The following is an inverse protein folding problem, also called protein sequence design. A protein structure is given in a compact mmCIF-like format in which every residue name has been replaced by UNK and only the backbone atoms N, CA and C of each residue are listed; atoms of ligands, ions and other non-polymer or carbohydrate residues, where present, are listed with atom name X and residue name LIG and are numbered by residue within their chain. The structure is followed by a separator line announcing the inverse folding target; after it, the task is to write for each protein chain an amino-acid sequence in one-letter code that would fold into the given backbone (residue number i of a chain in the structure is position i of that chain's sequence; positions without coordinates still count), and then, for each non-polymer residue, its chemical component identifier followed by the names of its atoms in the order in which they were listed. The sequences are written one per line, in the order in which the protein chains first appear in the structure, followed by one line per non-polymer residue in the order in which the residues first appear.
data_IF_668925056874
#
_entry.id   IF_668925056874
#
_cell.length_a   1.000
_cell.length_b   1.000
_cell.length_c   1.000
_cell.angle_alpha   90.00
_cell.angle_beta   90.00
_cell.angle_gamma   90.00
#
_symmetry.space_group_name_H-M   'P 1'
#
loop_
_entity.id
_entity.type
_entity.pdbx_description
1 polymer ?
#
# COMPACT_ATOMS: atom_id res chain seq x y z
N UNK A 1 12.15 -60.59 32.66
CA UNK A 1 10.28 -60.03 32.56
C UNK A 1 11.01 -59.31 34.05
N UNK A 2 10.29 -57.62 34.47
CA UNK A 2 9.22 -56.97 33.24
C UNK A 2 9.82 -55.88 33.89
N UNK A 3 9.31 -54.49 32.45
CA UNK A 3 9.20 -53.51 32.42
C UNK A 3 10.02 -52.06 32.94
N UNK A 4 10.49 -51.73 31.77
CA UNK A 4 10.42 -50.60 32.18
C UNK A 4 9.63 -49.55 31.63
N UNK A 5 9.25 -48.79 33.06
CA UNK A 5 8.34 -47.91 33.31
C UNK A 5 8.61 -46.82 33.05
N UNK A 6 7.81 -46.47 31.20
CA UNK A 6 8.10 -45.11 30.67
C UNK A 6 7.12 -44.49 31.39
N UNK A 7 7.36 -43.53 32.97
CA UNK A 7 6.63 -42.39 32.78
C UNK A 7 6.02 -41.60 31.76
N UNK A 8 5.23 -41.62 31.05
CA UNK A 8 4.72 -40.44 30.07
C UNK A 8 3.95 -39.39 30.85
N UNK A 9 4.25 -38.39 31.11
CA UNK A 9 3.90 -37.29 31.47
C UNK A 9 2.82 -36.90 30.13
N UNK A 10 2.00 -37.01 30.17
CA UNK A 10 0.92 -37.24 29.47
C UNK A 10 0.15 -35.28 30.43
N UNK A 11 1.13 -34.28 29.64
CA UNK A 11 0.62 -33.07 29.63
C UNK A 11 -1.20 -32.99 29.40
N UNK A 12 -1.99 -32.50 30.23
CA UNK A 12 -3.50 -32.43 30.09
C UNK A 12 -3.73 -31.79 28.92
N UNK A 13 -4.16 -31.90 27.87
CA UNK A 13 -4.44 -30.78 26.65
C UNK A 13 -5.95 -30.54 27.31
N UNK A 14 -5.64 -29.26 27.82
CA UNK A 14 -6.66 -28.55 28.36
C UNK A 14 -7.95 -28.49 27.10
N UNK A 15 -8.96 -28.95 27.98
CA UNK A 15 -10.40 -29.27 27.43
C UNK A 15 -11.10 -28.14 27.01
N UNK A 16 -10.21 -26.80 26.64
CA UNK A 16 -10.91 -25.90 26.24
C UNK A 16 -10.18 -24.99 25.17
N UNK A 17 -9.40 -25.33 24.55
CA UNK A 17 -9.32 -24.74 22.88
C UNK A 17 -10.51 -24.36 22.54
N UNK A 18 -10.27 -22.87 22.02
CA UNK A 18 -11.49 -22.47 21.61
C UNK A 18 -11.81 -22.86 20.00
N UNK A 19 -13.12 -23.31 19.94
CA UNK A 19 -13.35 -24.03 18.70
C UNK A 19 -12.60 -23.60 17.22
N UNK A 20 -11.90 -24.36 16.80
CA UNK A 20 -11.22 -23.50 15.92
C UNK A 20 -11.73 -23.33 14.34
N UNK A 21 -12.16 -21.97 13.84
CA UNK A 21 -12.93 -21.74 12.70
C UNK A 21 -11.96 -22.17 11.51
N UNK A 22 -12.67 -23.27 11.05
CA UNK A 22 -12.08 -24.14 9.97
C UNK A 22 -12.95 -23.13 8.47
N UNK A 23 -11.61 -23.27 7.64
CA UNK A 23 -12.31 -23.06 6.03
C UNK A 23 -13.52 -23.88 5.34
N UNK A 24 -14.38 -23.73 4.55
CA UNK A 24 -15.47 -24.74 3.96
C UNK A 24 -14.42 -26.04 3.44
N UNK A 25 -12.83 -25.90 2.96
CA UNK A 25 -12.16 -27.03 3.00
C UNK A 25 -11.59 -27.62 4.19
N UNK A 26 -12.08 -27.68 5.22
CA UNK A 26 -11.58 -28.02 6.76
C UNK A 26 -9.88 -27.61 7.27
N UNK A 27 -9.87 -26.65 6.60
CA UNK A 27 -8.28 -26.43 6.83
C UNK A 27 -8.35 -24.83 7.59
N UNK A 28 -7.19 -24.53 9.15
CA UNK A 28 -7.52 -23.56 9.74
C UNK A 28 -7.30 -22.36 9.75
N UNK A 29 -8.04 -21.56 10.03
CA UNK A 29 -7.98 -19.82 9.36
C UNK A 29 -6.76 -19.18 10.30
N UNK A 30 -5.73 -18.77 9.72
CA UNK A 30 -4.64 -17.88 10.40
C UNK A 30 -4.69 -17.25 9.75
N UNK A 31 -4.43 -15.84 10.63
CA UNK A 31 -5.45 -15.85 12.00
C UNK A 31 -6.85 -16.04 12.11
N UNK A 32 -7.18 -16.66 13.40
CA UNK A 32 -8.43 -16.99 13.76
C UNK A 32 -9.35 -15.39 13.70
N UNK A 33 -10.59 -15.80 12.75
CA UNK A 33 -11.35 -14.70 12.65
C UNK A 33 -11.95 -14.18 13.78
N UNK A 34 -11.85 -13.14 14.69
CA UNK A 34 -12.78 -12.91 15.72
C UNK A 34 -14.53 -12.81 15.52
N UNK A 35 -15.35 -12.99 16.74
CA UNK A 35 -16.78 -12.82 16.79
C UNK A 35 -17.25 -11.33 16.26
N UNK A 36 -16.34 -10.25 16.23
CA UNK A 36 -17.01 -8.92 16.35
C UNK A 36 -17.26 -9.00 14.25
N UNK A 37 -18.79 -8.27 13.84
CA UNK A 37 -18.91 -7.96 12.52
C UNK A 37 -17.74 -6.89 11.84
N UNK A 38 -16.71 -6.41 12.25
CA UNK A 38 -15.90 -5.24 12.37
C UNK A 38 -14.57 -6.19 11.86
N UNK A 39 -14.94 -7.57 12.38
CA UNK A 39 -13.02 -8.09 11.65
C UNK A 39 -13.37 -8.04 10.40
N UNK A 40 -11.77 -7.73 9.70
CA UNK A 40 -11.96 -7.49 7.91
C UNK A 40 -12.24 -9.05 7.46
N UNK A 41 -11.46 -9.86 8.44
CA UNK A 41 -11.75 -11.14 7.97
C UNK A 41 -12.89 -11.74 7.83
N UNK A 42 -14.32 -11.03 8.47
CA UNK A 42 -15.14 -11.85 8.13
C UNK A 42 -16.15 -11.17 6.92
N UNK A 43 -15.66 -9.90 6.31
CA UNK A 43 -16.30 -9.45 5.45
C UNK A 43 -16.38 -10.33 4.26
N UNK A 44 -17.34 -10.11 3.51
CA UNK A 44 -18.40 -10.69 2.04
C UNK A 44 -17.03 -10.77 1.22
N UNK A 45 -17.16 -12.12 0.25
CA UNK A 45 -15.69 -12.33 -0.24
C UNK A 45 -16.10 -11.00 -1.86
N UNK A 46 -17.05 -10.50 -2.25
CA UNK A 46 -17.49 -9.84 -2.81
C UNK A 46 -16.57 -7.94 -2.42
N UNK A 47 -17.12 -7.74 -1.25
CA UNK A 47 -16.18 -6.68 -0.87
C UNK A 47 -14.92 -6.97 -0.80
N UNK A 48 -14.08 -7.76 -0.46
CA UNK A 48 -12.78 -8.44 -0.09
C UNK A 48 -12.06 -8.48 -1.58
N UNK A 49 -12.80 -8.50 -2.57
CA UNK A 49 -12.56 -8.89 -3.99
C UNK A 49 -12.41 -7.19 -4.54
N UNK A 50 -13.45 -6.46 -4.11
CA UNK A 50 -13.42 -5.00 -4.43
C UNK A 50 -12.43 -4.14 -4.12
N UNK A 51 -11.86 -4.28 -2.99
CA UNK A 51 -10.76 -3.89 -2.07
C UNK A 51 -9.86 -4.31 -2.75
N UNK A 52 -9.15 -5.33 -3.41
CA UNK A 52 -8.32 -5.87 -3.98
C UNK A 52 -7.89 -4.81 -5.33
N UNK A 53 -9.33 -5.00 -5.90
CA UNK A 53 -9.11 -4.34 -7.18
C UNK A 53 -8.80 -2.83 -7.16
N UNK A 54 -9.36 -2.28 -5.85
CA UNK A 54 -9.04 -0.60 -5.86
C UNK A 54 -7.72 -0.58 -5.48
N UNK A 55 -7.02 -1.31 -4.37
CA UNK A 55 -5.63 -1.56 -4.60
C UNK A 55 -4.63 -1.61 -5.38
N UNK A 56 -4.73 -2.91 -6.35
CA UNK A 56 -4.69 -3.38 -7.39
C UNK A 56 -4.39 -1.59 -8.78
N UNK A 57 -5.60 -1.23 -9.02
CA UNK A 57 -5.53 -0.08 -9.55
C UNK A 57 -4.51 0.87 -8.94
N UNK A 58 -4.91 1.34 -7.56
CA UNK A 58 -3.85 2.36 -7.16
C UNK A 58 -2.69 2.04 -7.25
N UNK A 59 -1.63 1.05 -6.86
CA UNK A 59 -0.74 0.48 -7.14
C UNK A 59 -0.17 0.28 -8.83
N UNK A 60 -0.97 -0.07 -9.47
CA UNK A 60 -0.73 0.11 -11.16
C UNK A 60 -0.43 1.84 -11.75
N UNK A 61 -1.91 2.24 -11.37
CA UNK A 61 -1.58 3.68 -11.60
C UNK A 61 -0.57 4.63 -11.02
N UNK A 62 -0.13 4.11 -9.83
CA UNK A 62 0.98 4.70 -9.13
C UNK A 62 2.32 4.40 -10.21
N UNK A 63 3.10 3.03 -10.36
CA UNK A 63 4.00 3.01 -10.89
C UNK A 63 3.73 3.61 -12.33
N UNK A 64 2.34 3.41 -13.12
CA UNK A 64 2.26 3.75 -14.04
C UNK A 64 2.80 5.41 -14.60
N UNK A 65 2.21 6.05 -13.28
CA UNK A 65 2.06 7.31 -13.34
C UNK A 65 4.10 7.99 -13.60
N UNK A 66 5.08 7.27 -13.01
CA UNK A 66 6.28 7.49 -12.66
C UNK A 66 6.41 6.85 -14.07
N UNK A 67 6.65 5.78 -14.99
CA UNK A 67 7.10 5.41 -16.19
C UNK A 67 6.42 6.22 -17.47
N UNK A 68 5.18 6.88 -17.22
CA UNK A 68 4.37 7.80 -18.79
C UNK A 68 5.40 8.51 -18.59
N UNK A 69 6.28 9.59 -17.92
CA UNK A 69 7.13 10.23 -18.50
C UNK A 69 8.45 10.08 -18.65
N UNK A 70 8.89 8.89 -18.77
CA UNK A 70 10.16 8.94 -19.29
C UNK A 70 10.54 8.42 -20.89
N UNK A 71 9.72 8.60 -21.69
CA UNK A 71 9.69 8.28 -22.96
C UNK A 71 9.73 9.96 -23.76
N UNK A 72 9.31 10.46 -22.50
CA UNK A 72 8.94 12.81 -23.13
C UNK A 72 10.37 13.09 -22.78
N UNK A 73 11.22 12.81 -21.63
CA UNK A 73 12.36 13.52 -21.48
C UNK A 73 13.05 14.21 -22.30
N UNK A 74 13.49 13.63 -23.88
CA UNK A 74 13.89 14.18 -24.80
C UNK A 74 13.13 15.99 -25.49
N UNK A 75 11.86 15.81 -24.81
CA UNK A 75 11.09 16.58 -25.46
C UNK A 75 10.88 17.74 -24.44
N UNK A 76 10.54 17.27 -22.99
CA UNK A 76 10.92 18.52 -22.08
C UNK A 76 12.42 19.14 -22.16
N UNK A 77 13.55 18.51 -22.36
CA UNK A 77 14.78 18.97 -22.14
C UNK A 77 14.72 20.27 -23.58
N UNK A 78 14.12 20.07 -24.47
CA UNK A 78 14.06 20.57 -25.36
C UNK A 78 13.13 22.11 -25.24
N UNK A 79 11.76 21.43 -24.46
CA UNK A 79 10.77 22.74 -24.02
C UNK A 79 11.76 23.52 -23.40
N UNK A 80 12.15 23.38 -22.37
CA UNK A 80 12.69 23.88 -21.28
C UNK A 80 14.29 24.26 -21.15
N UNK A 81 14.88 24.04 -22.62
CA UNK A 81 16.45 24.93 -22.86
C UNK A 81 17.54 23.81 -21.82
N UNK A 82 16.85 22.69 -20.88
CA UNK A 82 17.70 21.62 -20.45
C UNK A 82 17.92 20.65 -21.46
N UNK A 83 19.16 19.96 -20.47
CA UNK A 83 20.05 18.98 -21.40
C UNK A 83 18.98 17.63 -21.00
N UNK A 84 19.03 16.45 -21.83
CA UNK A 84 17.72 15.24 -21.91
C UNK A 84 18.79 14.31 -20.92
N UNK A 85 20.08 14.96 -20.29
CA UNK A 85 20.33 14.20 -18.86
C UNK A 85 19.92 14.43 -17.57
N UNK A 86 19.44 15.98 -17.49
CA UNK A 86 18.94 16.86 -16.92
C UNK A 86 17.02 16.10 -16.63
N UNK A 87 17.06 16.07 -17.68
CA UNK A 87 15.47 15.98 -17.75
C UNK A 87 15.05 14.43 -17.30
N UNK A 88 16.20 13.63 -17.33
CA UNK A 88 16.18 12.29 -16.97
C UNK A 88 16.05 12.15 -14.97
N UNK A 89 16.31 13.10 -14.71
CA UNK A 89 16.38 13.36 -13.21
C UNK A 89 14.98 13.86 -12.97
N UNK A 90 14.26 13.96 -13.38
CA UNK A 90 12.49 14.16 -13.39
C UNK A 90 12.23 12.55 -12.78
N UNK A 91 12.22 11.55 -13.21
CA UNK A 91 12.15 10.24 -12.89
C UNK A 91 12.79 9.79 -11.56
N UNK A 92 13.98 10.43 -11.79
CA UNK A 92 15.01 9.97 -10.31
C UNK A 92 14.48 10.26 -9.73
N UNK A 93 14.25 11.41 -9.27
CA UNK A 93 13.63 12.18 -7.75
C UNK A 93 12.43 11.57 -7.94
N UNK A 94 11.80 10.93 -8.50
CA UNK A 94 10.31 10.29 -8.03
C UNK A 94 10.78 9.46 -7.27
N UNK A 95 11.23 8.04 -7.90
CA UNK A 95 11.99 6.93 -7.50
C UNK A 95 12.42 7.69 -5.93
N UNK A 96 13.71 8.16 -5.87
CA UNK A 96 13.90 8.20 -4.94
C UNK A 96 13.07 8.92 -3.42
N UNK A 97 12.45 9.62 -3.80
CA UNK A 97 11.12 9.97 -2.81
C UNK A 97 10.21 9.05 -2.59
N UNK A 98 9.84 8.26 -3.76
CA UNK A 98 8.91 7.05 -3.07
C UNK A 98 10.23 5.94 -2.19
N UNK A 99 11.22 6.02 -2.23
CA UNK A 99 12.04 4.90 -1.40
C UNK A 99 11.73 5.79 0.00
N UNK A 100 11.87 6.83 0.28
CA UNK A 100 11.71 7.85 1.39
C UNK A 100 10.35 7.58 1.89
N UNK A 101 9.01 8.45 0.90
CA UNK A 101 7.87 8.03 1.12
C UNK A 101 7.46 6.75 1.80
N UNK A 102 8.02 5.31 1.41
CA UNK A 102 7.70 3.92 1.99
C UNK A 102 7.76 3.91 3.46
N UNK A 103 9.41 4.30 3.62
CA UNK A 103 9.88 4.93 5.41
C UNK A 103 8.52 5.35 6.21
N UNK A 104 7.64 6.72 5.39
CA UNK A 104 7.54 7.35 5.85
C UNK A 104 5.59 6.46 6.17
N UNK A 105 4.99 6.41 5.28
CA UNK A 105 3.54 6.01 5.30
C UNK A 105 3.86 4.38 5.74
N UNK A 106 4.44 3.56 5.77
CA UNK A 106 4.07 2.39 6.73
C UNK A 106 4.36 2.41 7.65
N UNK A 107 4.72 3.12 9.14
CA UNK A 107 4.36 3.67 10.41
C UNK A 107 2.91 4.47 10.31
N UNK A 108 2.91 5.32 9.54
CA UNK A 108 1.74 6.09 9.78
C UNK A 108 0.54 5.66 9.71
N UNK A 109 0.69 4.43 8.74
CA UNK A 109 -0.64 3.52 8.51
C UNK A 109 -0.99 3.06 9.76
N UNK A 110 -0.36 2.22 10.22
CA UNK A 110 -0.22 1.91 11.91
C UNK A 110 -0.83 2.45 12.73
N UNK A 111 -0.65 3.25 12.58
CA UNK A 111 -1.48 4.63 13.99
C UNK A 111 -2.47 5.11 13.30
N UNK A 112 -2.54 5.99 12.18
CA UNK A 112 -3.52 6.47 11.85
C UNK A 112 -4.82 5.87 10.91
N UNK A 113 -4.56 4.56 10.56
CA UNK A 113 -5.04 3.99 9.98
C UNK A 113 -4.94 4.08 8.52
N UNK A 114 -5.41 2.89 7.47
CA UNK A 114 -4.99 2.72 6.02
C UNK A 114 -5.73 3.37 5.17
N UNK A 115 -6.97 3.89 5.66
CA UNK A 115 -7.71 4.73 4.74
C UNK A 115 -7.74 6.04 4.70
N UNK A 116 -7.32 6.79 5.77
CA UNK A 116 -7.07 8.11 6.09
C UNK A 116 -5.79 8.30 5.24
N UNK A 117 -4.86 7.36 5.19
CA UNK A 117 -3.56 7.96 4.85
C UNK A 117 -3.61 7.81 3.54
N UNK A 118 -4.07 6.45 3.07
CA UNK A 118 -4.07 6.28 1.27
C UNK A 118 -5.11 7.64 0.52
N UNK A 119 -6.00 8.53 1.56
CA UNK A 119 -6.93 9.30 0.79
C UNK A 119 -5.55 10.66 0.92
N UNK A 120 -5.05 10.59 1.69
CA UNK A 120 -4.11 11.89 1.79
C UNK A 120 -3.06 11.94 0.92
N UNK A 121 -2.56 10.65 1.28
CA UNK A 121 -1.24 10.30 0.34
C UNK A 121 -1.35 10.47 -1.64
N UNK A 122 -2.39 9.99 -1.91
CA UNK A 122 -3.32 10.05 -2.93
C UNK A 122 -3.61 11.51 -3.43
N UNK A 123 -4.13 12.17 -2.98
CA UNK A 123 -4.32 13.92 -3.13
C UNK A 123 -2.89 14.34 -3.42
N UNK A 124 -2.16 13.76 -2.56
CA UNK A 124 -0.36 14.51 -2.79
C UNK A 124 -0.37 14.18 -4.38
N UNK A 125 -0.36 12.50 -4.94
CA UNK A 125 -0.07 12.20 -6.07
C UNK A 125 -1.01 13.53 -7.51
N UNK A 126 -1.81 13.27 -6.74
CA UNK A 126 -3.05 13.92 -7.93
C UNK A 126 -2.42 15.60 -7.95
N UNK A 127 -2.17 16.19 -6.87
CA UNK A 127 -1.53 17.74 -6.92
C UNK A 127 -0.52 17.39 -7.54
N UNK A 128 0.76 16.78 -6.93
CA UNK A 128 2.12 16.30 -7.70
C UNK A 128 2.21 16.39 -9.24
N UNK A 129 1.02 15.35 -10.03
CA UNK A 129 0.65 14.95 -11.60
C UNK A 129 0.52 16.47 -11.75
N UNK A 130 -0.71 16.79 -11.42
CA UNK A 130 -1.38 18.16 -11.85
C UNK A 130 -0.10 19.47 -11.91
N UNK A 131 0.57 19.38 -10.49
CA UNK A 131 1.18 20.34 -10.45
C UNK A 131 2.72 20.70 -11.37
N UNK A 132 2.85 19.64 -11.70
CA UNK A 132 3.86 19.02 -12.92
C UNK A 132 3.26 19.39 -14.39
N UNK A 133 2.57 18.79 -14.16
CA UNK A 133 1.72 19.42 -15.96
C UNK A 133 1.77 20.53 -16.48
N UNK A 134 1.49 21.94 -15.37
CA UNK A 134 1.23 23.06 -15.70
C UNK A 134 2.20 23.87 -15.02
N UNK A 135 3.65 22.96 -14.84
CA UNK A 135 4.58 23.52 -14.40
C UNK A 135 5.56 24.38 -15.96
N UNK A 136 6.24 25.69 -15.30
CA UNK A 136 6.80 26.11 -16.42
C UNK A 136 7.92 26.32 -16.33
N UNK A 137 8.66 25.64 -15.04
CA UNK A 137 10.21 25.93 -14.88
C UNK A 137 10.51 24.55 -14.38
N UNK A 138 11.77 24.14 -15.13
CA UNK A 138 12.21 22.79 -14.57
C UNK A 138 12.38 22.44 -13.12
N UNK A 139 12.63 23.19 -12.38
CA UNK A 139 12.75 23.25 -11.18
C UNK A 139 11.03 22.65 -10.28
N UNK A 140 9.92 23.49 -10.76
CA UNK A 140 8.26 23.50 -10.21
C UNK A 140 8.17 21.67 -10.82
N UNK A 141 8.25 21.61 -12.32
CA UNK A 141 8.37 19.56 -12.56
C UNK A 141 9.25 18.98 -10.97
N UNK A 142 10.69 19.01 -11.39
CA UNK A 142 11.16 18.36 -10.05
C UNK A 142 10.71 18.66 -8.86
N UNK A 143 10.22 19.47 -7.90
CA UNK A 143 9.07 19.61 -7.03
C UNK A 143 7.62 18.82 -6.72
N UNK A 144 7.42 18.50 -8.19
CA UNK A 144 6.13 18.29 -8.74
C UNK A 144 6.10 16.70 -8.71
N UNK A 145 6.50 16.46 -9.46
CA UNK A 145 7.76 14.86 -9.27
C UNK A 145 8.12 14.16 -7.56
N UNK A 146 8.64 15.45 -7.01
CA UNK A 146 9.13 15.26 -5.52
C UNK A 146 7.59 14.55 -4.93
N UNK A 147 6.53 15.32 -5.11
CA UNK A 147 5.68 15.04 -4.17
C UNK A 147 4.47 14.08 -4.90
N UNK A 148 4.85 13.68 -6.39
CA UNK A 148 4.35 12.10 -6.38
C UNK A 148 4.85 11.43 -6.21
N UNK A 149 6.01 10.99 -6.05
CA UNK A 149 6.63 10.14 -5.62
C UNK A 149 6.67 9.93 -4.36
N UNK A 150 6.28 10.48 -3.50
CA UNK A 150 6.48 10.59 -2.23
C UNK A 150 4.79 10.12 -1.70
N UNK A 151 3.82 10.28 -2.89
CA UNK A 151 2.61 9.39 -2.58
C UNK A 151 2.30 8.55 -2.57
N UNK A 152 3.23 8.08 -4.31
CA UNK A 152 3.13 6.64 -4.83
C UNK A 152 3.08 5.64 -4.25
N UNK A 153 4.24 5.84 -3.17
CA UNK A 153 5.06 4.87 -2.34
C UNK A 153 3.50 4.89 -1.34
N UNK A 154 2.87 6.03 -0.69
CA UNK A 154 1.95 4.82 0.34
C UNK A 154 1.04 4.06 -0.79
N UNK A 155 0.64 4.17 -1.67
CA UNK A 155 -0.05 3.06 -2.62
C UNK A 155 0.43 1.52 -2.70
N UNK A 156 1.92 1.53 -3.38
CA UNK A 156 2.27 0.42 -3.41
C UNK A 156 2.57 -0.24 -1.80
N UNK A 157 3.21 0.44 -0.72
CA UNK A 157 3.36 0.07 0.29
C UNK A 157 1.73 -0.48 1.27
N UNK A 158 1.09 0.19 1.51
CA UNK A 158 -0.71 -0.14 2.19
C UNK A 158 -1.72 -0.69 1.25
N UNK A 159 -1.40 -0.97 0.13
CA UNK A 159 -1.94 -2.20 -0.70
C UNK A 159 -1.24 -3.54 -0.68
N UNK A 160 -0.16 -3.64 -0.43
CA UNK A 160 0.31 -4.98 0.44
C UNK A 160 -0.12 -5.29 1.88
N UNK A 161 -0.62 -4.04 2.98
CA UNK A 161 -0.52 -4.63 4.11
C UNK A 161 -2.69 -4.67 3.77
N UNK A 162 -3.47 -3.61 3.05
CA UNK A 162 -4.34 -4.20 3.23
C UNK A 162 -4.88 -5.17 2.84
N UNK A 163 -4.14 -6.07 1.35
CA UNK A 163 -4.44 -7.56 1.51
C UNK A 163 -3.92 -8.71 2.76
N UNK A 164 -2.92 -7.96 3.51
CA UNK A 164 -2.66 -8.68 4.53
C UNK A 164 -3.76 -8.75 5.42
N UNK A 165 -4.14 -7.64 5.46
CA UNK A 165 -5.22 -7.25 6.77
C UNK A 165 -6.91 -8.32 6.44
N UNK A 166 -6.85 -8.42 5.52
CA UNK A 166 -8.26 -9.28 5.31
C UNK A 166 -8.55 -10.51 4.32
N UNK A 167 -7.41 -10.72 4.48
CA UNK A 167 -6.87 -12.59 4.01
C UNK A 167 -6.49 -13.16 4.80
N UNK A 168 -6.84 -15.00 5.07
CA UNK A 168 -5.90 -15.40 6.01
C UNK A 168 -4.42 -16.19 4.59
N UNK A 169 -4.16 -16.80 5.21
CA UNK A 169 -2.93 -17.32 5.03
C UNK A 169 -3.04 -17.99 4.08
N UNK A 170 -4.08 -19.10 3.60
CA UNK A 170 -3.99 -20.29 2.42
C UNK A 170 -4.37 -19.08 1.31
N UNK A 171 -5.16 -17.95 1.51
CA UNK A 171 -5.84 -17.63 -0.01
C UNK A 171 -4.61 -16.00 0.04
N UNK A 172 -3.73 -15.56 0.97
CA UNK A 172 -3.05 -14.23 0.80
C UNK A 172 -1.69 -14.48 -0.30
N UNK A 173 -1.60 -15.21 -0.40
CA UNK A 173 -0.38 -15.48 -1.29
C UNK A 173 -0.75 -15.48 -2.79
N UNK A 174 -2.24 -16.14 -3.00
CA UNK A 174 -2.55 -15.68 -4.40
C UNK A 174 -3.12 -14.20 -4.70
N UNK A 175 -3.40 -13.72 -3.54
CA UNK A 175 -3.99 -12.15 -3.92
C UNK A 175 -2.66 -11.47 -4.09
N UNK A 176 -2.07 -11.95 -3.23
CA UNK A 176 -0.50 -10.88 -3.24
C UNK A 176 0.42 -11.11 -4.61
N UNK A 177 -0.32 -12.35 -4.77
CA UNK A 177 0.52 -12.34 -6.31
C UNK A 177 0.07 -11.50 -7.60
N UNK A 178 -1.30 -11.16 -7.11
CA UNK A 178 -1.99 -10.42 -8.31
C UNK A 178 -2.06 -9.20 -8.05
N UNK A 179 -1.48 -8.82 -6.79
CA UNK A 179 -1.19 -7.54 -6.70
C UNK A 179 0.22 -6.77 -6.73
N UNK A 180 0.87 -7.83 -7.05
CA UNK A 180 2.35 -7.71 -7.41
C UNK A 180 2.61 -8.01 -9.26
N UNK A 181 1.68 -8.58 -9.66
CA UNK A 181 1.34 -8.58 -11.24
C UNK A 181 0.66 -7.16 -11.55
N UNK A 182 -0.22 -6.38 -11.05
CA UNK A 182 -0.50 -5.04 -11.62
C UNK A 182 0.39 -4.17 -11.28
N UNK A 183 1.04 -4.37 -9.80
CA UNK A 183 1.88 -2.93 -9.74
C UNK A 183 3.61 -3.30 -10.59
N UNK A 184 3.94 -4.15 -10.97
CA UNK A 184 5.27 -4.05 -12.50
C UNK A 184 3.92 -4.20 -13.68
N UNK A 185 3.14 -4.64 -14.52
CA UNK A 185 2.21 -4.58 -15.55
C UNK A 185 1.94 -3.10 -14.86
N UNK A 186 1.61 -1.99 -14.78
CA UNK A 186 1.81 -0.25 -14.71
C UNK A 186 3.13 0.38 -15.04
N UNK A 187 4.53 -0.27 -14.91
CA UNK A 187 5.26 0.16 -15.17
C UNK A 187 5.78 -0.20 -16.77
N UNK A 188 5.78 -1.24 -17.00
CA UNK A 188 5.89 -1.77 -18.17
C UNK A 188 4.90 -1.13 -19.41
N UNK A 189 3.74 -1.20 -19.64
CA UNK A 189 2.71 -0.60 -19.99
C UNK A 189 2.18 1.09 -20.30
N UNK A 190 3.34 1.37 -19.14
CA UNK A 190 2.76 3.16 -19.35
C UNK A 190 4.08 3.41 -20.58
N UNK A 191 4.45 3.03 -20.68
CA UNK A 191 5.59 3.04 -21.92
C UNK A 191 5.18 3.25 -23.30
N UNK A 192 3.88 2.73 -23.48
CA UNK A 192 3.13 2.34 -24.80
C UNK A 192 2.51 3.58 -24.92
N UNK A 193 1.34 4.34 -24.22
CA UNK A 193 0.89 5.52 -24.09
C UNK A 193 1.56 6.48 -23.98
N UNK A 194 2.80 6.45 -23.11
CA UNK A 194 3.63 7.51 -22.48
C UNK A 194 4.37 7.68 -23.89
N UNK A 195 4.86 7.30 -25.15
CA UNK A 195 5.55 7.47 -26.24
C UNK A 195 4.59 8.44 -27.24
N UNK A 196 3.26 7.22 -27.48
CA UNK A 196 2.30 7.78 -28.42
C UNK A 196 2.05 9.47 -28.00
N UNK A 197 1.66 9.40 -26.51
CA UNK A 197 0.68 11.12 -26.42
C UNK A 197 2.45 11.62 -26.10
N UNK A 198 3.93 11.76 -25.87
CA UNK A 198 4.66 12.49 -26.35
C UNK A 198 4.81 13.00 -27.58
N UNK A 199 4.68 11.88 -28.71
CA UNK A 199 4.50 12.61 -30.16
C UNK A 199 3.89 12.94 -30.65
N UNK A 200 2.49 12.99 -30.24
CA UNK A 200 1.39 13.06 -30.84
C UNK A 200 0.48 14.45 -30.38
N UNK A 201 0.78 14.98 -28.84
CA UNK A 201 0.12 15.45 -28.25
C UNK A 201 0.72 16.35 -27.15
N UNK A 202 1.76 16.06 -26.99
CA UNK A 202 3.31 17.26 -26.11
C UNK A 202 3.09 16.59 -24.46
N UNK A 203 4.45 16.55 -24.14
CA UNK A 203 5.12 16.34 -23.20
C UNK A 203 3.92 16.27 -21.84
N UNK A 204 3.24 17.22 -21.35
CA UNK A 204 2.71 17.79 -20.71
C UNK A 204 1.34 16.65 -20.36
N UNK A 205 0.65 16.14 -21.80
CA UNK A 205 -0.14 15.26 -21.34
C UNK A 205 0.33 13.63 -20.60
N UNK A 206 1.39 13.67 -21.08
CA UNK A 206 2.23 12.61 -20.36
C UNK A 206 2.38 12.33 -18.85
N UNK A 207 1.73 13.64 -17.73
CA UNK A 207 1.86 14.14 -16.91
C UNK A 207 0.15 14.61 -16.27
N UNK A 208 -0.61 14.58 -17.29
CA UNK A 208 -1.91 15.36 -17.47
C UNK A 208 -2.93 13.58 -17.47
N UNK A 209 -2.66 12.61 -17.72
CA UNK A 209 -3.08 11.19 -17.95
C UNK A 209 -3.06 10.89 -16.73
N UNK A 210 -2.01 10.40 -16.29
CA UNK A 210 -1.57 9.96 -15.16
C UNK A 210 -2.62 10.34 -14.07
N UNK A 211 -2.09 12.27 -14.12
CA UNK A 211 -2.95 12.71 -13.00
C UNK A 211 -4.41 12.33 -12.98
N UNK A 212 -5.05 12.52 -14.07
CA UNK A 212 -6.57 12.21 -14.80
C UNK A 212 -7.15 10.19 -13.52
N UNK A 213 -6.11 9.64 -14.15
CA UNK A 213 -6.14 8.06 -13.56
C UNK A 213 -5.83 8.01 -11.91
N UNK A 214 -5.33 8.90 -11.67
CA UNK A 214 -4.91 9.33 -10.19
C UNK A 214 -6.42 9.44 -9.63
N UNK A 215 -6.26 10.45 -10.17
CA UNK A 215 -7.79 11.30 -9.69
C UNK A 215 -8.76 10.01 -9.51
N UNK A 216 -9.19 9.44 -10.59
CA UNK A 216 -10.27 8.70 -10.55
C UNK A 216 -10.00 7.51 -9.30
N UNK A 217 -8.84 6.88 -9.41
CA UNK A 217 -8.21 5.67 -7.74
C UNK A 217 -9.05 7.19 -6.51
N UNK A 218 -8.34 8.09 -6.73
CA UNK A 218 -8.64 9.12 -5.46
C UNK A 218 -9.89 8.99 -5.26
N UNK A 219 -10.97 9.27 -5.56
CA UNK A 219 -12.60 9.13 -5.72
C UNK A 219 -13.02 7.43 -5.23
N UNK A 220 -12.35 6.52 -6.45
CA UNK A 220 -12.69 5.27 -5.51
C UNK A 220 -12.55 4.88 -4.11
N UNK A 221 -11.15 5.01 -3.90
CA UNK A 221 -10.89 5.25 -2.69
C UNK A 221 -11.75 5.95 -1.56
N UNK A 222 -12.09 7.00 -1.87
CA UNK A 222 -13.47 7.74 -0.66
C UNK A 222 -14.54 7.04 -0.79
N UNK A 223 -15.14 6.35 -1.55
CA UNK A 223 -16.19 6.14 -1.32
C UNK A 223 -16.38 4.35 -1.23
N UNK A 224 -15.55 3.61 -1.70
CA UNK A 224 -15.66 2.29 -1.82
C UNK A 224 -14.13 1.73 -0.81
N UNK A 225 -13.63 2.30 -0.32
CA UNK A 225 -12.74 1.26 0.85
C UNK A 225 -13.26 1.69 1.87
N UNK A 226 -13.34 0.57 3.13
CA UNK A 226 -13.64 0.80 3.92
C UNK A 226 -12.30 0.68 5.24
N UNK A 227 -11.98 1.61 6.16
CA UNK A 227 -11.02 1.00 6.57
C UNK A 227 -10.61 -0.30 7.40
N UNK A 228 -9.53 -0.76 7.40
CA UNK A 228 -9.38 -2.18 7.23
C UNK A 228 -8.64 -2.87 8.45
N UNK A 229 -7.78 -1.14 9.91
CA UNK A 229 -7.00 -1.52 10.32
C UNK A 229 -7.51 -2.16 11.83
N UNK A 230 -7.62 -3.31 11.56
CA UNK A 230 -8.30 -4.09 12.94
C UNK A 230 -6.74 -4.90 13.96
N UNK A 231 -6.93 -4.75 15.19
CA UNK A 231 -5.81 -4.80 16.00
C UNK A 231 -6.74 -5.77 16.52
N UNK A 232 -6.17 -7.02 16.59
CA UNK A 232 -6.74 -8.59 17.24
C UNK A 232 -6.16 -8.34 19.14
N UNK A 233 -6.70 -8.73 19.57
CA UNK A 233 -6.50 -8.96 21.29
C UNK A 233 -6.69 -7.41 22.06
N UNK A 234 -7.02 -6.86 21.72
CA UNK A 234 -7.10 -5.18 22.42
C UNK A 234 -8.83 -5.70 23.08
N UNK A 235 -9.49 -5.29 24.20
CA UNK A 235 -10.79 -5.78 25.02
C UNK A 235 -11.78 -4.91 23.60
N UNK A 236 -12.89 -5.27 23.50
CA UNK A 236 -13.96 -4.52 22.49
C UNK A 236 -14.21 -3.38 23.27
N UNK A 237 -14.12 -2.43 22.35
CA UNK A 237 -14.29 -1.37 22.98
C UNK A 237 -15.87 -1.22 22.95
N UNK A 238 -16.78 -0.51 23.54
CA UNK A 238 -18.39 -0.26 23.69
C UNK A 238 -18.47 0.62 22.55
N UNK A 239 -19.72 -0.33 21.56
CA UNK A 239 -19.99 0.64 20.38
C UNK A 239 -20.51 1.98 20.62
N UNK A 240 -20.21 2.85 21.24
CA UNK A 240 -20.68 4.21 21.70
C UNK A 240 -21.13 5.08 19.88
N UNK A 241 -22.26 5.23 19.40
CA UNK A 241 -22.74 5.64 18.22
C UNK A 241 -21.81 7.25 17.75
N UNK A 242 -20.43 7.81 18.30
CA UNK A 242 -19.52 8.89 18.25
C UNK A 242 -18.07 7.73 17.58
N UNK A 243 -17.81 6.57 17.96
CA UNK A 243 -17.43 5.60 17.17
C UNK A 243 -17.36 5.00 15.62
N UNK A 244 -18.66 5.09 15.33
CA UNK A 244 -18.71 4.68 13.91
C UNK A 244 -18.41 6.22 12.66
N UNK A 245 -18.35 7.09 13.35
CA UNK A 245 -17.78 8.95 12.39
C UNK A 245 -16.62 8.86 13.10
N UNK A 246 -15.74 8.71 14.28
CA UNK A 246 -14.98 8.91 14.20
C UNK A 246 -13.64 7.63 13.50
N UNK A 247 -14.26 6.36 13.46
CA UNK A 247 -13.76 4.81 12.47
C UNK A 247 -14.24 5.87 10.79
N UNK A 248 -15.04 6.25 10.31
CA UNK A 248 -15.16 6.91 8.85
C UNK A 248 -14.03 8.27 9.04
N UNK A 249 -14.05 8.62 10.25
CA UNK A 249 -13.45 9.97 10.08
C UNK A 249 -11.90 10.03 10.41
N UNK A 250 -11.50 8.42 10.75
CA UNK A 250 -9.82 8.23 10.85
C UNK A 250 -9.10 8.79 11.76
N UNK A 251 -9.63 8.87 13.18
CA UNK A 251 -9.06 8.87 14.11
C UNK A 251 -8.79 7.65 14.95
N UNK A 252 -7.20 7.93 15.26
CA UNK A 252 -6.42 7.02 16.32
C UNK A 252 -7.16 5.53 16.65
N UNK A 253 -6.97 4.20 15.62
CA UNK A 253 -6.94 2.70 15.87
C UNK A 253 -6.44 2.24 16.60
N UNK A 254 -5.33 2.79 17.78
CA UNK A 254 -4.59 2.50 18.48
C UNK A 254 -3.98 3.26 20.23
N UNK A 255 -4.41 4.67 19.90
CA UNK A 255 -3.87 4.95 21.41
C UNK A 255 -2.47 5.69 21.34
N UNK A 256 -1.63 5.08 20.17
CA UNK A 256 -0.71 4.69 20.59
C UNK A 256 0.34 6.29 19.64
N UNK A 257 1.38 7.24 20.38
CA UNK A 257 1.70 8.06 19.72
C UNK A 257 2.92 7.66 18.75
N UNK A 258 3.09 8.43 17.37
CA UNK A 258 4.61 7.78 16.66
C UNK A 258 5.80 7.84 17.36
N UNK A 259 6.26 7.04 17.35
CA UNK A 259 7.82 7.15 18.53
C UNK A 259 9.33 7.09 16.80
N UNK A 260 10.23 7.87 17.20
CA UNK A 260 11.09 8.24 15.98
C UNK A 260 11.76 6.65 15.83
N UNK A 261 11.82 5.96 16.39
CA UNK A 261 11.93 4.52 16.71
C UNK A 261 11.24 3.38 15.82
N UNK A 262 10.15 3.56 15.65
CA UNK A 262 9.03 2.87 14.77
C UNK A 262 9.38 3.10 13.21
N UNK A 263 10.32 4.17 12.80
CA UNK A 263 10.96 4.00 11.61
C UNK A 263 12.26 3.59 11.46
N UNK A 264 12.85 3.31 12.33
CA UNK A 264 14.15 2.60 12.66
C UNK A 264 13.90 0.98 12.91
N UNK A 265 12.79 0.85 13.29
CA UNK A 265 12.27 -0.96 13.39
C UNK A 265 12.84 -1.67 12.16
N UNK A 266 12.54 -1.34 10.91
CA UNK A 266 13.31 -2.08 9.61
C UNK A 266 14.73 -2.48 10.07
N UNK A 267 15.50 -1.55 10.47
CA UNK A 267 17.18 -1.97 10.59
C UNK A 267 17.34 -2.33 12.28
N UNK A 268 16.28 -2.75 12.90
CA UNK A 268 17.07 -3.35 13.84
C UNK A 268 17.23 -5.28 13.38
N UNK A 269 16.11 -5.63 12.11
CA UNK A 269 16.38 -7.25 12.14
C UNK A 269 18.25 -6.76 11.02
N UNK A 270 18.77 -5.95 10.45
CA UNK A 270 19.88 -5.85 10.61
C UNK A 270 21.24 -6.26 11.42
N UNK A 271 20.67 -6.40 12.76
CA UNK A 271 21.17 -7.04 14.25
C UNK A 271 21.27 -8.42 13.69
N UNK A 272 20.70 -9.12 13.35
CA UNK A 272 20.37 -10.95 13.29
C UNK A 272 21.38 -10.76 11.94
N UNK A 273 22.02 -11.57 12.31
CA UNK A 273 23.66 -12.02 11.60
C UNK A 273 23.21 -13.07 10.60
N UNK A 274 22.30 -13.59 10.55
CA UNK A 274 21.74 -14.42 9.30
C UNK A 274 20.84 -14.44 7.93
N UNK A 275 20.72 -12.41 8.22
CA UNK A 275 20.09 -11.84 7.43
C UNK A 275 21.68 -10.94 6.43
N UNK A 276 22.93 -10.73 7.39
CA UNK A 276 23.89 -10.31 6.88
C UNK A 276 24.61 -11.33 5.59
N UNK A 277 24.41 -12.76 6.27
CA UNK A 277 25.50 -13.71 5.66
C UNK A 277 23.79 -14.57 5.06
N UNK A 278 23.45 -14.66 3.94
CA UNK A 278 22.82 -15.38 3.29
C UNK A 278 23.61 -16.21 2.88
N UNK A 279 23.99 -17.43 3.39
CA UNK A 279 24.96 -18.59 2.43
C UNK A 279 24.03 -20.04 2.61
#
# INVERSE_FOLDING_TARGET
MEASEKTSVEEPYNETAPELKLDHKGLPLIPQPSDDPEDPLNWSRAQKYLIVCIASLVAFFGTFSHATANPAYAQIGVALGVSAIDASYIGTICIAASGIGSFIWAPTSYVYGRRPVLIFAQAIVVAGNFGSAYAKSYGTIIVGRFFTGLGVASGNVLSFALISDIFCLHERGKMLGIQTVALFTGSHLAALPGGFIAQYVGWRWTMILPGIATSICWVLILFYLPETLYVRGLPPVEPTGKHYRMRLAGTKAAGRKLKLIDFARPFQMLKYIPILFVG
#
